data_IF_847726744959
#
_entry.id   IF_847726744959
#
_cell.length_a   1.000
_cell.length_b   1.000
_cell.length_c   1.000
_cell.angle_alpha   90.00
_cell.angle_beta   90.00
_cell.angle_gamma   90.00
#
_symmetry.space_group_name_H-M   'P 1'
#
loop_
_entity.id
_entity.type
_entity.pdbx_description
1 polymer ?
#
# COMPACT_ATOMS: atom_id res chain seq x y z
N UNK A 1 22.82 3.09 -36.03
CA UNK A 1 23.33 1.62 -36.02
C UNK A 1 24.23 1.40 -34.69
N UNK A 2 24.69 2.71 -34.27
CA UNK A 2 25.19 2.60 -33.11
C UNK A 2 24.17 3.29 -31.65
N UNK A 3 23.33 4.02 -32.04
CA UNK A 3 22.00 4.66 -31.05
C UNK A 3 21.55 3.57 -30.66
N UNK A 4 20.72 2.43 -31.43
CA UNK A 4 19.71 1.40 -31.09
C UNK A 4 19.77 0.32 -30.16
N UNK A 5 21.47 -0.02 -30.12
CA UNK A 5 22.28 -0.56 -29.02
C UNK A 5 22.08 0.07 -27.31
N UNK A 6 22.33 1.27 -27.86
CA UNK A 6 22.28 2.04 -25.85
C UNK A 6 20.89 1.99 -25.75
N UNK A 7 19.71 2.09 -26.57
CA UNK A 7 18.67 2.32 -26.40
C UNK A 7 17.60 0.69 -25.55
N UNK A 8 18.38 -0.31 -26.36
CA UNK A 8 18.48 -1.32 -26.08
C UNK A 8 19.21 -1.65 -24.86
N UNK A 9 20.05 -1.08 -24.35
CA UNK A 9 20.92 -1.42 -23.06
C UNK A 9 20.31 -1.09 -21.75
N UNK A 10 19.64 0.64 -22.25
CA UNK A 10 19.22 1.42 -21.67
C UNK A 10 17.33 1.09 -21.34
N UNK A 11 16.93 0.02 -21.95
CA UNK A 11 15.75 -0.44 -21.49
C UNK A 11 16.02 -1.52 -20.87
N UNK A 12 17.00 -2.48 -20.91
CA UNK A 12 17.41 -3.83 -20.26
C UNK A 12 17.23 -2.87 -18.67
N UNK A 13 18.27 -2.34 -18.94
CA UNK A 13 18.79 -1.62 -17.30
C UNK A 13 17.40 -1.00 -16.57
N UNK A 14 16.20 -0.47 -17.24
CA UNK A 14 15.53 0.51 -16.93
C UNK A 14 14.35 -0.58 -16.31
N UNK A 15 13.42 -1.70 -17.16
CA UNK A 15 12.91 -2.33 -17.30
C UNK A 15 13.30 -3.41 -15.81
N UNK A 16 15.30 -3.97 -15.17
CA UNK A 16 15.41 -4.43 -14.27
C UNK A 16 15.16 -3.75 -13.31
N UNK A 17 15.28 -2.01 -13.32
CA UNK A 17 14.75 -1.49 -12.04
C UNK A 17 14.05 -1.41 -11.67
N UNK A 18 12.85 -1.35 -12.89
CA UNK A 18 11.43 -1.45 -12.54
C UNK A 18 11.00 -2.85 -12.00
N UNK A 19 11.51 -3.70 -12.65
CA UNK A 19 11.43 -5.27 -11.66
C UNK A 19 11.73 -5.19 -10.28
N UNK A 20 12.69 -5.01 -10.02
CA UNK A 20 13.71 -4.94 -9.02
C UNK A 20 12.41 -4.44 -7.61
N UNK A 21 11.80 -3.11 -8.17
CA UNK A 21 10.96 -1.90 -7.33
C UNK A 21 9.62 -3.09 -7.08
N UNK A 22 9.13 -3.14 -8.14
CA UNK A 22 7.85 -4.21 -8.10
C UNK A 22 8.38 -5.12 -7.06
N UNK A 23 9.17 -6.43 -6.89
CA UNK A 23 9.48 -7.23 -6.14
C UNK A 23 9.35 -6.60 -4.67
N UNK A 24 10.27 -5.28 -4.72
CA UNK A 24 10.56 -4.90 -3.16
C UNK A 24 8.73 -4.34 -2.99
N UNK A 25 8.00 -4.03 -3.57
CA UNK A 25 6.89 -3.18 -3.88
C UNK A 25 6.07 -4.46 -2.93
N UNK A 26 5.73 -5.91 -3.71
CA UNK A 26 5.37 -6.81 -3.37
C UNK A 26 5.60 -7.49 -2.11
N UNK A 27 6.79 -7.67 -1.64
CA UNK A 27 7.10 -8.31 -0.54
C UNK A 27 6.73 -7.31 0.92
N UNK A 28 6.77 -5.75 0.52
CA UNK A 28 6.46 -4.76 1.61
C UNK A 28 4.73 -5.07 1.57
N UNK A 29 4.02 -5.06 0.33
CA UNK A 29 2.82 -5.26 0.71
C UNK A 29 2.11 -6.69 1.07
N UNK A 30 2.89 -7.82 0.99
CA UNK A 30 2.78 -8.90 1.91
C UNK A 30 3.19 -8.81 3.32
N UNK A 31 3.83 -8.07 3.30
CA UNK A 31 4.28 -8.22 4.95
C UNK A 31 3.19 -7.52 5.87
N UNK A 32 2.82 -6.27 4.78
CA UNK A 32 1.66 -5.27 5.90
C UNK A 32 0.50 -5.69 5.73
N UNK A 33 0.61 -6.55 4.59
CA UNK A 33 -1.24 -7.28 4.75
C UNK A 33 -1.02 -8.52 5.56
N UNK A 34 -0.29 -9.28 5.82
CA UNK A 34 -0.25 -10.16 7.55
C UNK A 34 -0.42 -9.41 8.28
N UNK A 35 0.41 -8.18 8.47
CA UNK A 35 0.07 -7.60 9.97
C UNK A 35 -0.65 -6.66 10.39
N UNK A 36 -1.58 -6.04 8.85
CA UNK A 36 -2.88 -5.72 9.08
C UNK A 36 -4.21 -6.98 9.22
N UNK A 37 -4.20 -7.68 8.80
CA UNK A 37 -4.54 -9.56 9.11
C UNK A 37 -4.70 -9.57 10.73
N UNK A 38 -3.43 -9.60 11.12
CA UNK A 38 -3.35 -9.79 12.49
C UNK A 38 -3.97 -8.69 13.45
N UNK A 39 -3.69 -7.31 13.21
CA UNK A 39 -4.55 -6.42 13.95
C UNK A 39 -5.74 -6.39 13.99
N UNK A 40 -6.30 -6.73 12.35
CA UNK A 40 -8.07 -7.01 12.33
C UNK A 40 -8.36 -8.26 12.86
N UNK A 41 -7.84 -9.50 13.06
CA UNK A 41 -7.79 -11.00 14.03
C UNK A 41 -8.16 -10.35 15.44
N UNK A 42 -6.71 -9.44 16.20
CA UNK A 42 -6.82 -8.67 17.00
C UNK A 42 -8.54 -8.39 17.48
N UNK A 43 -8.53 -7.53 17.18
CA UNK A 43 -9.91 -6.34 16.86
C UNK A 43 -11.27 -7.36 17.11
N UNK A 44 -11.11 -8.16 16.09
CA UNK A 44 -11.96 -9.43 16.07
C UNK A 44 -12.41 -10.28 17.05
N UNK A 45 -11.44 -10.81 17.62
CA UNK A 45 -11.49 -11.23 18.52
C UNK A 45 -11.65 -10.95 19.82
N UNK A 46 -11.16 -9.79 20.13
CA UNK A 46 -11.20 -9.10 21.59
C UNK A 46 -12.72 -8.02 21.98
N UNK A 47 -12.76 -7.57 20.54
CA UNK A 47 -13.98 -6.89 19.97
C UNK A 47 -15.04 -7.01 19.70
N UNK A 48 -15.31 -7.53 18.80
CA UNK A 48 -15.87 -8.21 17.67
C UNK A 48 -16.21 -7.46 16.54
N UNK A 49 -15.37 -6.31 16.00
CA UNK A 49 -15.09 -5.07 14.90
C UNK A 49 -14.38 -6.40 13.87
N UNK A 50 -15.26 -6.05 12.61
CA UNK A 50 -14.89 -6.77 11.47
C UNK A 50 -13.84 -5.72 10.45
N UNK A 51 -12.96 -6.30 9.39
CA UNK A 51 -12.62 -5.60 8.50
C UNK A 51 -13.06 -4.60 7.96
N UNK A 52 -15.14 -4.76 7.91
CA UNK A 52 -15.94 -4.08 7.41
C UNK A 52 -15.70 -2.54 7.60
N UNK A 53 -16.01 -2.74 9.21
CA UNK A 53 -16.10 -1.57 10.31
C UNK A 53 -14.93 -0.50 10.29
N UNK A 54 -14.11 -1.26 10.52
CA UNK A 54 -12.50 -0.90 10.00
C UNK A 54 -12.09 -0.11 8.95
N UNK A 55 -12.45 -0.17 7.38
CA UNK A 55 -12.67 0.18 6.31
C UNK A 55 -13.57 1.34 6.32
N UNK A 56 -14.57 1.44 6.91
CA UNK A 56 -15.55 2.29 7.11
C UNK A 56 -15.06 3.43 7.99
N UNK A 57 -14.64 3.39 9.34
CA UNK A 57 -13.60 4.03 9.90
C UNK A 57 -12.45 4.95 9.29
N UNK A 58 -12.16 4.30 8.05
CA UNK A 58 -11.16 5.00 7.75
C UNK A 58 -11.37 5.78 6.57
N UNK A 59 -12.16 5.10 5.60
CA UNK A 59 -12.78 6.18 4.52
C UNK A 59 -13.12 8.02 5.51
N UNK A 60 -13.86 7.30 6.80
CA UNK A 60 -14.62 8.54 7.37
C UNK A 60 -13.80 9.54 8.45
N UNK A 61 -12.34 9.03 8.69
CA UNK A 61 -11.23 9.65 9.06
C UNK A 61 -10.65 11.27 8.23
N UNK A 62 -10.93 11.54 6.82
CA UNK A 62 -10.72 12.44 6.47
C UNK A 62 -11.54 13.48 6.76
N UNK A 63 -12.97 13.20 6.88
CA UNK A 63 -13.63 13.86 7.04
C UNK A 63 -13.77 14.60 8.23
N UNK A 64 -13.60 13.66 9.49
CA UNK A 64 -13.54 13.92 11.01
C UNK A 64 -12.37 14.23 11.21
N UNK A 65 -11.06 14.26 10.70
CA UNK A 65 -9.74 15.03 10.60
C UNK A 65 -10.56 16.65 10.22
N UNK A 66 -11.23 17.06 9.03
CA UNK A 66 -11.55 18.00 8.59
C UNK A 66 -12.42 18.77 9.34
N UNK A 67 -13.32 18.56 10.13
CA UNK A 67 -13.94 19.28 10.90
C UNK A 67 -13.68 19.35 12.48
N UNK A 68 -12.47 18.19 12.79
CA UNK A 68 -11.88 18.49 14.35
C UNK A 68 -10.63 19.68 13.48
N UNK A 69 -10.47 20.00 12.59
CA UNK A 69 -9.91 21.08 12.05
C UNK A 69 -10.20 22.59 11.32
N UNK A 70 -11.33 22.58 10.50
CA UNK A 70 -12.10 23.58 10.90
C UNK A 70 -13.19 24.16 11.83
N UNK A 71 -13.51 23.60 12.94
CA UNK A 71 -14.07 24.16 13.67
C UNK A 71 -15.25 24.19 13.82
N UNK A 72 -16.29 23.50 13.85
CA UNK A 72 -17.37 23.29 13.89
C UNK A 72 -17.98 21.86 14.73
#
# INVERSE_FOLDING_TARGET
MPVDLIIFIAAIIVSWLIFTLLVKVVKASISTAILVAAIVLILQLFFGIGPQDLWQQVTQLPQTLWQLVTGK
#
